data_IF_735834981220
#
_entry.id   IF_735834981220
#
_cell.length_a   1.000
_cell.length_b   1.000
_cell.length_c   1.000
_cell.angle_alpha   90.00
_cell.angle_beta   90.00
_cell.angle_gamma   90.00
#
_symmetry.space_group_name_H-M   'P 1'
#
loop_
_entity.id
_entity.type
_entity.pdbx_description
1 polymer ?
#
# COMPACT_ATOMS: atom_id res chain seq x y z
N UNK A 1 27.58 14.82 -13.47
CA UNK A 1 27.73 16.18 -13.17
C UNK A 1 26.59 17.36 -12.87
N UNK A 2 25.39 16.91 -13.48
CA UNK A 2 23.94 17.10 -13.20
C UNK A 2 23.41 17.15 -11.64
N UNK A 3 23.63 15.29 -11.47
CA UNK A 3 22.81 15.00 -10.24
C UNK A 3 23.38 15.56 -9.25
N UNK A 4 24.89 16.00 -8.80
CA UNK A 4 25.44 16.66 -7.71
C UNK A 4 24.88 17.98 -7.45
N UNK A 5 24.76 18.49 -8.38
CA UNK A 5 24.29 19.82 -8.69
C UNK A 5 23.21 20.17 -8.02
N UNK A 6 21.81 19.69 -8.78
CA UNK A 6 20.60 18.98 -8.46
C UNK A 6 20.13 19.10 -7.03
N UNK A 7 21.14 18.16 -6.21
CA UNK A 7 21.56 18.13 -4.65
C UNK A 7 22.02 19.22 -3.90
N UNK A 8 23.18 19.87 -4.50
CA UNK A 8 23.82 20.75 -3.92
C UNK A 8 22.71 22.04 -4.05
N UNK A 9 21.39 22.59 -4.89
CA UNK A 9 20.70 22.93 -4.81
C UNK A 9 19.47 22.66 -3.82
N UNK A 10 19.13 21.26 -3.62
CA UNK A 10 18.43 20.92 -3.27
C UNK A 10 18.76 21.42 -1.30
N UNK A 11 19.44 20.87 -0.88
CA UNK A 11 20.10 20.73 0.42
C UNK A 11 20.36 22.42 0.33
N UNK A 12 20.81 23.46 -0.41
CA UNK A 12 20.78 24.68 -0.29
C UNK A 12 19.48 25.48 -0.01
N UNK A 13 18.73 24.97 -0.81
CA UNK A 13 17.25 25.44 -0.50
C UNK A 13 16.61 25.13 1.07
N UNK A 14 16.99 23.63 1.70
CA UNK A 14 16.49 23.15 2.40
C UNK A 14 17.59 24.18 4.21
N UNK A 15 18.66 24.26 3.91
CA UNK A 15 19.60 24.96 4.44
C UNK A 15 19.40 26.57 4.73
N UNK A 16 19.03 27.09 3.45
CA UNK A 16 19.43 28.22 3.67
C UNK A 16 17.55 29.05 3.45
N UNK A 17 16.67 28.40 3.16
CA UNK A 17 15.00 28.57 2.81
C UNK A 17 15.33 29.27 1.35
N UNK A 18 13.73 30.32 1.23
CA UNK A 18 13.71 30.77 0.44
C UNK A 18 14.42 31.95 -0.33
N UNK A 19 15.42 32.33 0.23
CA UNK A 19 16.77 32.68 0.42
C UNK A 19 17.48 32.88 -0.97
N UNK A 20 16.55 33.36 -2.36
CA UNK A 20 16.72 33.30 -3.94
C UNK A 20 18.34 34.10 -4.15
N UNK A 21 18.77 34.99 -2.99
CA UNK A 21 20.19 35.31 -3.47
C UNK A 21 21.12 34.35 -2.87
N UNK A 22 20.96 33.44 -2.66
CA UNK A 22 22.03 32.20 -2.65
C UNK A 22 21.99 31.59 -3.92
N UNK A 23 20.91 31.34 -4.74
CA UNK A 23 21.21 30.37 -5.67
C UNK A 23 21.19 31.36 -6.92
N UNK A 24 20.69 32.78 -6.56
CA UNK A 24 20.95 33.79 -7.70
C UNK A 24 22.36 33.92 -8.21
N UNK A 25 23.31 33.40 -7.62
CA UNK A 25 25.00 33.49 -8.71
C UNK A 25 25.06 32.41 -9.41
N UNK A 26 24.16 30.90 -8.60
CA UNK A 26 24.56 29.75 -9.64
C UNK A 26 23.80 30.17 -10.91
N UNK A 27 22.61 30.70 -10.87
CA UNK A 27 21.18 30.80 -12.07
C UNK A 27 22.54 31.60 -12.90
N UNK A 28 22.89 32.72 -12.72
CA UNK A 28 23.79 33.91 -13.72
C UNK A 28 24.84 32.75 -13.93
N UNK A 29 25.78 32.02 -13.72
CA UNK A 29 26.87 31.67 -13.77
C UNK A 29 26.63 30.26 -14.35
N UNK A 30 25.84 29.23 -13.98
CA UNK A 30 25.19 28.08 -14.67
C UNK A 30 23.79 28.68 -16.09
N UNK A 31 24.00 29.44 -16.40
CA UNK A 31 22.14 29.77 -17.11
C UNK A 31 21.03 28.62 -16.53
N UNK A 32 20.97 28.27 -15.22
CA UNK A 32 19.80 27.34 -15.06
C UNK A 32 18.42 27.85 -14.50
N UNK A 33 17.54 27.56 -15.03
CA UNK A 33 16.24 28.03 -14.96
C UNK A 33 15.69 28.23 -13.94
N UNK A 34 14.76 28.79 -13.34
CA UNK A 34 13.57 28.55 -12.25
C UNK A 34 13.18 26.87 -12.38
N UNK A 35 12.42 26.46 -13.63
CA UNK A 35 11.97 25.43 -14.04
C UNK A 35 12.94 24.27 -13.78
N UNK A 36 14.35 24.42 -14.15
CA UNK A 36 14.82 23.33 -13.70
C UNK A 36 15.79 22.76 -12.08
N UNK A 37 15.56 24.53 -11.74
CA UNK A 37 15.46 24.42 -9.92
C UNK A 37 14.28 23.45 -9.25
N UNK A 38 12.94 23.73 -10.21
CA UNK A 38 11.58 23.01 -9.24
C UNK A 38 11.87 21.61 -9.48
N UNK A 39 12.49 21.37 -11.10
CA UNK A 39 12.52 20.22 -11.28
C UNK A 39 13.51 19.40 -10.06
N UNK A 40 14.16 19.80 -9.36
CA UNK A 40 15.44 19.55 -9.13
C UNK A 40 15.21 19.25 -7.26
N UNK A 41 14.05 20.39 -6.60
CA UNK A 41 13.83 19.98 -5.82
C UNK A 41 13.00 19.25 -5.52
N UNK A 42 11.72 18.61 -6.32
CA UNK A 42 10.58 18.26 -6.77
C UNK A 42 11.27 16.84 -6.52
N UNK A 43 12.53 16.35 -7.49
CA UNK A 43 13.00 14.91 -7.77
C UNK A 43 13.42 14.78 -6.39
N UNK A 44 14.60 15.48 -5.78
CA UNK A 44 15.47 15.17 -4.66
C UNK A 44 14.54 15.20 -3.84
N UNK A 45 13.44 15.69 -3.61
CA UNK A 45 12.20 15.61 -2.15
C UNK A 45 11.74 14.48 -2.39
N UNK A 46 11.34 13.69 -3.82
CA UNK A 46 10.52 12.90 -3.90
C UNK A 46 11.99 11.30 -3.41
N UNK A 47 12.68 11.37 -4.16
CA UNK A 47 13.89 10.46 -3.66
C UNK A 47 14.35 9.92 -2.69
N UNK A 48 14.00 11.21 -1.46
CA UNK A 48 14.66 11.02 0.22
C UNK A 48 13.22 10.58 0.33
N UNK A 49 12.04 10.94 0.38
CA UNK A 49 10.70 10.95 1.09
C UNK A 49 10.38 8.98 0.31
N UNK A 50 10.58 8.48 -0.72
CA UNK A 50 11.14 7.12 -1.05
C UNK A 50 12.01 6.46 -0.13
N UNK A 51 12.48 6.96 0.48
CA UNK A 51 13.87 6.31 1.36
C UNK A 51 13.10 5.84 2.67
N UNK A 52 12.66 7.31 3.32
CA UNK A 52 11.65 7.39 4.55
C UNK A 52 10.42 6.02 4.18
N UNK A 53 9.85 6.40 2.88
CA UNK A 53 8.67 5.34 3.21
C UNK A 53 9.15 3.85 3.15
N UNK A 54 10.31 3.47 3.16
CA UNK A 54 11.37 2.31 3.30
C UNK A 54 10.69 1.92 5.02
N UNK A 55 10.98 2.72 5.61
CA UNK A 55 10.18 2.78 6.99
C UNK A 55 9.12 1.89 7.82
N UNK A 56 8.13 1.96 6.61
CA UNK A 56 6.82 1.26 6.68
C UNK A 56 7.00 -0.10 6.20
N UNK A 57 6.91 -0.62 7.24
CA UNK A 57 6.66 -2.00 6.74
C UNK A 57 5.12 -2.92 7.01
N UNK A 58 4.60 -3.78 6.66
CA UNK A 58 3.23 -4.66 7.28
C UNK A 58 2.89 -4.49 8.12
N UNK A 59 3.57 -4.36 9.43
CA UNK A 59 3.63 -3.84 10.76
C UNK A 59 3.44 -2.35 10.95
N UNK A 60 2.09 -1.93 10.60
CA UNK A 60 2.05 -0.13 10.71
C UNK A 60 2.19 0.40 11.96
N UNK A 61 3.40 0.83 12.13
CA UNK A 61 3.69 1.70 13.67
C UNK A 61 3.10 3.44 13.13
N UNK A 62 2.43 3.44 14.34
CA UNK A 62 2.02 5.29 14.05
C UNK A 62 3.10 6.19 14.48
N UNK A 63 4.40 5.85 15.16
CA UNK A 63 5.83 6.46 15.34
C UNK A 63 6.42 7.04 13.73
N UNK A 64 6.37 6.06 12.78
CA UNK A 64 7.20 6.11 11.94
C UNK A 64 5.42 7.02 10.93
N UNK A 65 3.89 6.52 11.38
CA UNK A 65 3.81 7.27 10.23
C UNK A 65 3.72 8.98 10.25
N UNK A 66 3.99 9.10 11.50
CA UNK A 66 4.56 10.47 12.22
C UNK A 66 5.62 11.28 11.94
N UNK A 67 6.81 10.69 12.08
CA UNK A 67 8.00 10.81 11.21
C UNK A 67 7.61 10.78 9.35
N UNK A 68 7.45 10.07 9.17
CA UNK A 68 7.22 10.40 7.52
C UNK A 68 6.46 11.51 7.44
N UNK A 69 5.38 12.12 7.55
CA UNK A 69 4.75 13.40 7.74
C UNK A 69 6.22 14.83 7.75
N UNK A 70 6.22 14.36 9.32
CA UNK A 70 7.67 15.38 9.70
C UNK A 70 8.95 15.70 8.58
N UNK A 71 9.49 14.68 8.39
CA UNK A 71 10.16 14.43 6.88
C UNK A 71 9.44 15.14 5.95
N UNK A 72 8.15 14.78 5.47
CA UNK A 72 7.62 15.04 4.07
C UNK A 72 7.70 16.70 4.11
N UNK A 73 7.50 17.63 5.86
CA UNK A 73 7.38 18.99 5.64
C UNK A 73 8.74 19.23 5.52
N UNK A 74 9.94 18.47 5.70
CA UNK A 74 10.66 18.99 5.82
C UNK A 74 11.81 19.07 4.66
N UNK A 75 11.04 18.27 3.71
CA UNK A 75 11.28 18.50 2.22
C UNK A 75 11.13 19.21 1.46
N UNK A 76 9.79 19.82 2.36
CA UNK A 76 8.39 20.73 1.38
C UNK A 76 8.07 20.01 -0.36
N UNK A 77 7.53 18.47 0.13
CA UNK A 77 6.95 18.06 -0.78
C UNK A 77 5.36 18.03 -0.84
N UNK A 78 5.05 18.38 -1.66
CA UNK A 78 3.26 18.21 -1.26
C UNK A 78 2.95 17.45 -1.22
N UNK A 79 1.43 17.70 -0.81
CA UNK A 79 0.68 16.72 0.29
C UNK A 79 0.03 15.59 -1.11
N UNK A 80 0.09 16.40 -2.12
CA UNK A 80 -0.88 14.99 -3.17
C UNK A 80 0.59 14.05 -3.60
N UNK A 81 1.79 15.15 -3.94
CA UNK A 81 2.84 14.02 -4.12
C UNK A 81 2.93 12.78 -3.48
N UNK A 82 2.54 13.61 -2.13
CA UNK A 82 3.06 12.58 -0.90
C UNK A 82 2.09 11.34 -0.71
N UNK A 83 0.80 11.77 -0.75
CA UNK A 83 -0.50 10.75 -0.82
C UNK A 83 0.06 9.78 -1.39
N UNK A 84 0.41 10.22 -2.87
CA UNK A 84 0.14 9.20 -3.83
C UNK A 84 1.16 8.07 -3.65
N UNK A 85 2.92 8.62 -3.31
CA UNK A 85 3.49 7.74 -3.05
C UNK A 85 3.46 6.98 -2.17
N UNK A 86 3.03 7.21 -1.15
CA UNK A 86 2.62 6.36 0.04
C UNK A 86 1.52 5.42 -0.37
N UNK A 87 0.33 5.91 -1.05
CA UNK A 87 -0.62 5.12 -1.65
C UNK A 87 0.29 3.86 -2.04
N UNK A 88 1.14 3.93 -3.38
CA UNK A 88 2.25 2.82 -4.17
C UNK A 88 2.81 2.20 -3.20
N UNK A 89 2.74 2.72 -1.89
CA UNK A 89 4.11 1.83 -1.33
C UNK A 89 2.93 0.74 -0.58
N UNK A 90 1.96 1.50 -0.34
CA UNK A 90 1.22 0.58 0.61
C UNK A 90 0.28 -0.33 -0.15
N UNK A 91 0.12 -0.05 -1.40
CA UNK A 91 -0.12 -1.09 -2.41
C UNK A 91 1.47 -2.20 -2.54
N UNK A 92 2.23 -1.80 -2.47
CA UNK A 92 3.25 -2.71 -2.74
C UNK A 92 3.61 -3.68 -1.51
N UNK A 93 3.12 -2.91 -0.17
CA UNK A 93 3.45 -3.63 0.82
C UNK A 93 2.50 -5.14 0.81
N UNK A 94 1.10 -4.48 0.53
CA UNK A 94 -0.14 -5.74 0.48
C UNK A 94 0.35 -6.79 -0.76
N UNK A 95 0.50 -6.60 -1.87
CA UNK A 95 1.55 -6.97 -2.86
C UNK A 95 2.70 -8.37 -2.60
N UNK A 96 3.45 -7.67 -1.82
CA UNK A 96 4.28 -8.62 -1.31
C UNK A 96 3.72 -9.82 0.06
N UNK A 97 2.52 -9.25 0.82
CA UNK A 97 1.84 -10.36 1.46
C UNK A 97 1.10 -11.57 0.34
N UNK A 98 0.54 -10.65 -0.49
CA UNK A 98 -0.05 -11.87 -1.43
C UNK A 98 0.98 -13.12 -2.39
N UNK A 99 2.00 -12.25 -2.86
CA UNK A 99 3.23 -13.07 -3.18
C UNK A 99 3.53 -13.56 -2.24
N UNK A 100 3.73 -13.74 -0.67
CA UNK A 100 4.33 -14.50 0.03
C UNK A 100 3.04 -15.81 0.06
N UNK A 101 1.87 -15.16 0.21
CA UNK A 101 0.34 -16.32 0.31
C UNK A 101 0.32 -17.12 -0.71
N UNK A 102 0.47 -16.71 -1.75
CA UNK A 102 0.25 -17.20 -2.82
C UNK A 102 1.62 -18.66 -3.10
N UNK A 103 2.67 -17.69 -2.94
CA UNK A 103 4.37 -18.85 -2.88
C UNK A 103 3.95 -20.18 -1.91
N UNK A 104 3.46 -19.84 -0.63
CA UNK A 104 3.14 -20.65 0.43
C UNK A 104 1.49 -21.71 0.19
N UNK A 105 0.84 -21.35 -0.75
CA UNK A 105 -0.41 -21.96 -1.42
C UNK A 105 0.11 -22.81 -2.79
N UNK A 106 1.25 -22.41 -3.55
CA UNK A 106 1.43 -23.25 -4.76
C UNK A 106 2.48 -24.50 -4.52
N UNK A 107 3.77 -24.24 -3.27
CA UNK A 107 4.37 -25.22 -2.69
C UNK A 107 3.61 -26.57 -1.87
N UNK A 108 2.21 -25.94 -1.07
CA UNK A 108 1.80 -26.99 -0.34
C UNK A 108 0.66 -27.62 -0.89
N UNK A 109 0.65 -27.85 -2.07
CA UNK A 109 -0.32 -28.55 -2.75
C UNK A 109 -1.03 -30.06 -2.22
N UNK A 110 0.00 -31.10 -1.82
CA UNK A 110 -0.08 -32.13 -1.25
C UNK A 110 -1.09 -32.01 0.03
N UNK A 111 -1.37 -31.26 1.05
CA UNK A 111 -1.96 -31.54 1.90
C UNK A 111 -3.46 -30.89 1.34
N UNK A 112 -4.58 -31.30 1.56
CA UNK A 112 -6.06 -31.00 1.16
C UNK A 112 -6.74 -29.79 2.05
N UNK A 113 -5.63 -29.22 3.33
CA UNK A 113 -6.07 -27.99 3.86
C UNK A 113 -5.27 -26.68 3.93
N UNK A 114 -5.54 -25.88 4.30
CA UNK A 114 -4.54 -24.52 3.76
C UNK A 114 -3.74 -24.03 4.62
N UNK A 115 -2.63 -24.44 4.43
CA UNK A 115 -1.59 -23.70 5.93
C UNK A 115 -1.68 -22.29 6.17
N UNK A 116 -2.41 -22.54 7.82
CA UNK A 116 -2.50 -21.06 8.45
C UNK A 116 -1.65 -19.76 8.34
N UNK A 117 -0.67 -20.20 7.95
CA UNK A 117 0.45 -18.87 7.28
C UNK A 117 -0.18 -18.04 5.91
N UNK A 118 -1.03 -19.17 5.23
CA UNK A 118 -1.49 -18.20 4.11
C UNK A 118 -2.36 -17.45 4.77
N UNK A 119 -3.75 -18.21 5.76
CA UNK A 119 -4.26 -17.09 6.69
C UNK A 119 -3.78 -15.91 7.38
N UNK A 120 -2.68 -15.72 8.11
CA UNK A 120 -1.81 -15.13 8.47
C UNK A 120 -1.52 -13.50 7.68
N UNK A 121 -1.24 -13.87 6.31
CA UNK A 121 -0.52 -13.16 5.32
C UNK A 121 -2.02 -12.63 4.76
N UNK A 122 -3.17 -13.24 4.82
CA UNK A 122 -4.40 -11.79 4.33
C UNK A 122 -4.80 -11.56 5.54
N UNK A 123 -4.70 -12.20 6.66
CA UNK A 123 -5.39 -11.19 8.10
C UNK A 123 -4.62 -9.75 8.06
N UNK A 124 -3.18 -10.03 7.35
CA UNK A 124 -2.40 -9.49 7.69
C UNK A 124 -2.43 -7.79 6.97
N UNK A 125 -3.03 -8.21 5.92
CA UNK A 125 -3.62 -7.33 4.56
C UNK A 125 -4.98 -6.94 5.70
N UNK A 126 -5.62 -7.86 6.12
CA UNK A 126 -6.76 -7.06 6.64
C UNK A 126 -6.76 -5.88 7.59
N UNK A 127 -5.84 -6.70 8.85
CA UNK A 127 -5.46 -5.63 9.69
C UNK A 127 -4.88 -4.33 9.70
N UNK A 128 -4.01 -4.32 8.45
CA UNK A 128 -3.18 -3.28 7.96
C UNK A 128 -4.52 -2.32 7.40
N UNK A 129 -5.32 -2.09 6.01
CA UNK A 129 -6.23 -1.53 5.57
C UNK A 129 -7.25 -1.19 6.46
N UNK A 130 -7.71 -1.65 7.71
CA UNK A 130 -8.31 -1.32 8.73
C UNK A 130 -7.56 -0.22 9.74
N UNK A 131 -6.18 -0.64 9.65
CA UNK A 131 -5.77 0.27 10.50
C UNK A 131 -5.14 1.79 9.78
N UNK A 132 -5.00 1.76 8.47
CA UNK A 132 -5.24 2.89 7.51
C UNK A 132 -6.33 4.13 7.48
N UNK A 133 -7.62 2.99 7.11
CA UNK A 133 -8.88 3.60 7.14
C UNK A 133 -9.48 4.06 8.21
N UNK A 134 -8.77 3.54 9.41
CA UNK A 134 -9.20 4.35 10.67
C UNK A 134 -8.57 5.68 11.23
N UNK A 135 -7.12 5.24 10.52
CA UNK A 135 -6.48 6.54 11.16
C UNK A 135 -6.55 7.42 10.01
N UNK A 136 -6.86 7.00 8.52
CA UNK A 136 -7.70 8.33 7.88
C UNK A 136 -8.63 8.94 8.44
N UNK A 137 -9.49 8.66 9.23
CA UNK A 137 -10.63 9.79 9.51
C UNK A 137 -10.34 9.74 10.89
N UNK A 138 -8.97 9.87 11.48
CA UNK A 138 -8.51 10.57 12.65
C UNK A 138 -8.84 11.93 12.91
N UNK A 139 -9.17 12.58 13.91
CA UNK A 139 -9.36 13.75 14.17
C UNK A 139 -7.83 14.82 14.01
N UNK A 140 -6.90 14.03 14.30
CA UNK A 140 -5.95 14.55 14.04
C UNK A 140 -5.00 14.29 13.46
N UNK A 141 -5.59 13.89 11.59
CA UNK A 141 -5.08 13.10 10.79
C UNK A 141 -3.83 13.56 10.36
N UNK A 142 -3.77 15.49 10.29
CA UNK A 142 -2.72 16.26 9.87
C UNK A 142 -1.39 15.91 10.34
N UNK A 143 -0.85 15.39 11.45
CA UNK A 143 0.09 14.86 12.28
C UNK A 143 0.41 13.70 11.60
N UNK A 144 -0.34 12.80 10.32
CA UNK A 144 0.12 11.26 9.81
C UNK A 144 0.41 11.95 8.61
N UNK A 145 1.45 10.40 7.79
CA UNK A 145 1.32 10.53 6.26
C UNK A 145 0.48 10.74 5.72
N UNK A 146 0.56 11.76 4.61
CA UNK A 146 -0.37 12.01 3.67
C UNK A 146 -0.95 10.56 2.69
N UNK A 147 -1.91 10.30 2.50
CA UNK A 147 -2.75 9.52 1.56
C UNK A 147 -3.42 8.14 2.31
N UNK A 148 -3.31 8.02 3.85
CA UNK A 148 -3.83 7.44 4.38
C UNK A 148 -5.76 7.13 3.71
N UNK A 149 -6.04 5.83 3.62
CA UNK A 149 -7.20 5.31 3.27
C UNK A 149 -7.38 4.04 3.29
N UNK A 150 -8.39 3.42 2.92
CA UNK A 150 -8.59 2.34 2.03
C UNK A 150 -7.89 1.90 0.89
N UNK A 151 -7.30 0.63 1.08
CA UNK A 151 -6.27 0.57 -0.28
C UNK A 151 -7.47 -0.84 -1.12
N UNK A 152 -7.31 -0.23 -2.60
CA UNK A 152 -7.59 -0.93 -3.14
C UNK A 152 -6.81 -1.47 -4.59
N UNK A 153 -6.08 -2.52 -5.12
CA UNK A 153 -5.66 -2.91 -6.00
C UNK A 153 -6.36 -2.86 -7.44
N UNK A 154 -7.95 -2.54 -7.62
CA UNK A 154 -8.64 -2.38 -8.71
C UNK A 154 -7.65 -1.22 -9.34
N UNK A 155 -7.66 -0.93 -10.93
CA UNK A 155 -6.97 -0.28 -11.91
C UNK A 155 -5.56 -0.21 -11.34
N UNK A 156 -4.60 -1.25 -11.04
CA UNK A 156 -3.82 -1.17 -10.86
C UNK A 156 -2.81 -1.76 -12.11
N UNK A 157 -1.96 -1.37 -12.91
CA UNK A 157 -1.55 -2.03 -14.62
C UNK A 157 -1.16 -3.11 -14.02
N UNK A 158 -1.07 -4.06 -13.30
CA UNK A 158 -1.00 -5.34 -12.83
C UNK A 158 -1.86 -5.96 -12.92
N UNK A 159 -3.04 -5.20 -12.04
CA UNK A 159 -4.16 -5.93 -11.72
C UNK A 159 -4.98 -7.15 -12.63
N UNK A 160 -4.81 -6.77 -14.08
CA UNK A 160 -5.32 -7.89 -14.68
C UNK A 160 -4.37 -8.97 -14.91
N UNK A 161 -3.31 -8.96 -14.76
CA UNK A 161 -1.90 -9.88 -14.99
C UNK A 161 -2.13 -11.18 -13.56
N UNK A 162 -2.56 -10.61 -12.19
CA UNK A 162 -2.89 -10.98 -11.34
C UNK A 162 -4.15 -11.03 -10.50
N UNK A 163 -5.38 -10.90 -11.38
CA UNK A 163 -6.46 -11.35 -10.65
C UNK A 163 -6.78 -13.02 -10.51
N UNK A 164 -6.57 -13.58 -11.28
CA UNK A 164 -6.56 -15.17 -11.68
C UNK A 164 -6.00 -15.38 -10.50
N UNK A 165 -5.02 -15.32 -9.96
CA UNK A 165 -4.22 -15.64 -8.81
C UNK A 165 -4.86 -14.81 -7.14
N UNK A 166 -5.45 -13.51 -7.36
CA UNK A 166 -6.21 -12.93 -6.24
C UNK A 166 -7.25 -13.97 -6.11
N UNK A 167 -7.95 -14.59 -7.01
CA UNK A 167 -8.86 -15.35 -6.85
C UNK A 167 -9.15 -16.91 -6.27
N UNK A 168 -8.23 -17.10 -6.26
CA UNK A 168 -7.38 -18.17 -5.75
C UNK A 168 -7.01 -18.08 -4.19
N UNK A 169 -6.27 -17.45 -4.12
CA UNK A 169 -6.45 -16.51 -2.67
C UNK A 169 -7.32 -15.98 -1.80
N UNK A 170 -8.46 -15.30 -2.22
CA UNK A 170 -10.16 -14.92 -2.29
C UNK A 170 -10.48 -16.37 -1.86
N UNK A 171 -10.36 -17.57 -2.57
CA UNK A 171 -11.50 -18.67 -2.25
C UNK A 171 -10.49 -19.47 -1.39
N UNK A 172 -9.44 -19.40 -1.38
CA UNK A 172 -8.75 -20.17 -0.04
C UNK A 172 -9.59 -19.70 0.94
N UNK A 173 -8.95 -18.36 1.35
CA UNK A 173 -9.54 -17.53 2.61
C UNK A 173 -11.00 -17.64 2.98
N UNK A 174 -11.76 -17.96 2.07
CA UNK A 174 -13.38 -17.89 1.60
C UNK A 174 -13.88 -19.38 2.25
N UNK A 175 -13.03 -20.77 2.45
CA UNK A 175 -12.89 -21.83 2.70
C UNK A 175 -12.72 -21.94 4.24
N UNK A 176 -11.54 -21.12 4.44
CA UNK A 176 -11.33 -20.98 6.15
C UNK A 176 -12.23 -20.57 6.86
N UNK A 177 -12.77 -19.27 6.34
CA UNK A 177 -13.47 -18.48 7.11
C UNK A 177 -15.42 -19.26 7.14
N UNK A 178 -15.47 -20.19 5.92
CA UNK A 178 -16.66 -20.93 6.02
C UNK A 178 -16.53 -22.33 6.38
N UNK A 179 -15.38 -22.87 6.93
CA UNK A 179 -15.08 -23.87 7.42
C UNK A 179 -16.35 -24.90 8.57
N UNK A 180 -17.10 -24.26 9.10
CA UNK A 180 -18.02 -24.57 9.84
C UNK A 180 -19.29 -24.86 8.92
N UNK A 181 -19.35 -24.61 7.37
CA UNK A 181 -20.29 -24.39 6.46
C UNK A 181 -21.54 -23.09 6.58
N UNK A 182 -21.12 -22.81 7.04
CA UNK A 182 -22.32 -20.95 7.45
C UNK A 182 -21.33 -20.06 7.20
N UNK A 183 -22.21 -19.28 6.45
CA UNK A 183 -22.38 -17.71 6.34
C UNK A 183 -22.94 -17.16 7.08
N UNK A 184 -22.46 -16.00 8.06
CA UNK A 184 -23.59 -15.48 8.37
C UNK A 184 -22.41 -13.78 8.38
N UNK A 185 -23.51 -12.61 9.05
CA UNK A 185 -22.85 -10.94 8.74
C UNK A 185 -21.40 -10.75 9.36
N UNK A 186 -21.41 -11.97 10.55
CA UNK A 186 -19.70 -11.42 10.82
C UNK A 186 -18.48 -11.94 10.15
N UNK A 187 -18.83 -13.07 8.92
CA UNK A 187 -17.96 -13.44 8.31
C UNK A 187 -17.79 -12.64 7.21
N UNK A 188 -19.40 -12.14 6.56
CA UNK A 188 -19.37 -10.94 5.76
C UNK A 188 -18.03 -10.01 5.73
N UNK A 189 -18.42 -9.29 6.59
CA UNK A 189 -17.26 -8.11 6.86
C UNK A 189 -15.50 -8.46 6.19
N UNK A 190 -15.00 -9.56 6.63
CA UNK A 190 -13.60 -9.48 6.45
C UNK A 190 -13.94 -10.08 4.55
N UNK A 191 -14.64 -10.67 3.99
CA UNK A 191 -14.91 -11.13 2.93
C UNK A 191 -14.81 -10.03 2.26
N UNK A 192 -15.95 -8.81 2.07
CA UNK A 192 -16.25 -7.88 2.11
C UNK A 192 -15.07 -6.97 1.54
N UNK A 193 -14.19 -7.07 2.64
CA UNK A 193 -13.34 -6.22 2.98
C UNK A 193 -12.02 -6.43 1.98
N UNK A 194 -11.86 -7.91 1.75
CA UNK A 194 -10.84 -8.48 1.55
C UNK A 194 -11.54 -8.28 -0.72
N UNK A 195 -12.46 -8.45 -0.56
CA UNK A 195 -12.78 -8.32 -1.56
C UNK A 195 -12.37 -7.07 -2.28
N UNK A 196 -13.09 -5.88 -1.96
CA UNK A 196 -12.74 -4.46 -2.03
C UNK A 196 -11.14 -4.00 -2.06
N UNK A 197 -9.84 -4.80 -1.31
CA UNK A 197 -8.60 -4.59 -1.63
C UNK A 197 -8.21 -5.28 -3.08
N UNK A 198 -8.78 -6.66 -3.23
CA UNK A 198 -8.31 -6.93 -4.76
C UNK A 198 -9.20 -6.62 -5.38
N UNK A 199 -9.90 -5.88 -5.20
CA UNK A 199 -10.49 -4.84 -6.50
C UNK A 199 -11.18 -6.19 -7.33
N UNK A 200 -11.77 -7.10 -6.50
CA UNK A 200 -12.91 -8.08 -7.37
C UNK A 200 -14.48 -7.69 -7.03
N UNK A 201 -14.75 -8.14 -8.61
CA UNK A 201 -16.66 -7.79 -8.96
C UNK A 201 -17.28 -8.27 -7.84
N UNK A 202 -18.25 -7.98 -7.66
CA UNK A 202 -19.37 -8.24 -6.21
C UNK A 202 -20.02 -9.46 -7.20
N UNK A 203 -20.57 -9.85 -8.47
CA UNK A 203 -20.94 -11.15 -8.72
C UNK A 203 -19.93 -12.08 -8.67
N UNK A 204 -18.54 -11.99 -9.30
CA UNK A 204 -17.46 -13.27 -9.23
C UNK A 204 -17.33 -13.48 -7.61
N UNK A 205 -17.15 -12.61 -6.63
CA UNK A 205 -16.68 -12.89 -5.43
C UNK A 205 -18.08 -13.76 -4.88
N UNK A 206 -19.09 -13.27 -4.73
CA UNK A 206 -20.40 -14.24 -4.64
C UNK A 206 -20.41 -15.23 -5.54
N UNK A 207 -19.81 -15.34 -6.45
CA UNK A 207 -19.58 -16.84 -7.32
C UNK A 207 -18.57 -17.74 -6.64
N UNK A 208 -17.74 -17.19 -5.86
CA UNK A 208 -16.60 -18.21 -5.84
C UNK A 208 -17.27 -18.71 -4.10
N UNK A 209 -18.15 -17.66 -3.51
CA UNK A 209 -18.60 -18.10 -1.72
C UNK A 209 -19.64 -19.04 -2.09
N UNK A 210 -20.47 -19.11 -3.07
CA UNK A 210 -20.94 -19.80 -3.30
C UNK A 210 -20.54 -21.46 -3.99
N UNK A 211 -19.82 -21.23 -4.40
CA UNK A 211 -19.02 -22.20 -4.67
C UNK A 211 -17.92 -23.61 -3.67
N UNK A 212 -17.43 -22.54 -2.93
CA UNK A 212 -16.75 -22.88 -1.60
C UNK A 212 -17.80 -23.47 -0.97
N UNK A 213 -19.13 -22.70 -0.38
CA UNK A 213 -20.13 -23.29 0.20
C UNK A 213 -20.43 -24.55 -0.10
N UNK A 214 -20.76 -24.70 -1.05
CA UNK A 214 -21.24 -26.00 -2.09
C UNK A 214 -20.32 -27.34 -1.66
N UNK A 215 -18.93 -27.09 -1.96
CA UNK A 215 -17.98 -27.44 -1.48
C UNK A 215 -17.38 -27.88 -0.05
N UNK A 216 -17.78 -27.29 0.75
CA UNK A 216 -17.47 -27.26 2.33
C UNK A 216 -18.60 -27.95 2.66
N UNK A 217 -19.87 -28.18 2.19
CA UNK A 217 -21.24 -28.87 2.67
C UNK A 217 -21.17 -30.29 2.34
N UNK A 218 -20.49 -30.78 1.11
CA UNK A 218 -20.56 -32.13 0.45
C UNK A 218 -19.19 -33.03 1.13
N UNK A 219 -18.61 -32.14 1.88
CA UNK A 219 -17.56 -33.07 2.84
C UNK A 219 -17.89 -32.82 4.50
N UNK A 220 -18.74 -32.19 4.59
CA UNK A 220 -19.45 -32.48 6.40
C UNK A 220 -20.46 -33.28 5.93
N UNK A 221 -20.13 -34.66 6.54
CA UNK A 221 -21.18 -35.48 7.14
C UNK A 221 -22.57 -35.73 7.43
N UNK A 222 -23.59 -35.54 7.33
CA UNK A 222 -24.93 -35.34 7.86
C UNK A 222 -25.35 -35.58 8.91
#
# INVERSE_FOLDING_TARGET
>A
MIQAFQKLIFVSNLVFGDASDFILPWKHLFGITDYQIDIAMRENAKSLYALELKSIGRGLDIGTLIEVRRVQLAYKLFDEVAADMFKEHAKKLVQENISSALSILKSNTSAGNIPTEVINEVNSILAFNRLLTVLSKFPQGERFARGLGPISLAGDFDHDMMVGDLKILYAAYTTEVLSDGRLDDEKLGPLNELRNIFGLGKREAEAIIEGVMSDVKSQVPA
#
